data_IF_326340827295
#
_entry.id   IF_326340827295
#
_cell.length_a   1.000
_cell.length_b   1.000
_cell.length_c   1.000
_cell.angle_alpha   90.00
_cell.angle_beta   90.00
_cell.angle_gamma   90.00
#
_symmetry.space_group_name_H-M   'P 1'
#
loop_
_entity.id
_entity.type
_entity.pdbx_description
1 polymer ?
#
# COMPACT_ATOMS: atom_id res chain seq x y z
N UNK A 1 -9.83 4.39 -3.39
CA UNK A 1 -10.56 4.82 -2.29
C UNK A 1 -12.13 4.65 -1.96
N UNK A 2 -13.18 4.96 -2.43
CA UNK A 2 -14.65 4.44 -2.52
C UNK A 2 -14.89 3.41 -3.35
N UNK A 3 -13.73 3.30 -4.45
CA UNK A 3 -14.24 1.85 -5.24
C UNK A 3 -13.58 0.87 -4.32
N UNK A 4 -12.84 0.63 -3.87
CA UNK A 4 -12.56 -0.65 -3.02
C UNK A 4 -13.74 -0.90 -2.11
N UNK A 5 -13.92 -0.04 -1.16
CA UNK A 5 -15.01 -0.25 -0.09
C UNK A 5 -16.35 -0.88 -1.30
N UNK A 6 -16.63 0.10 -2.20
CA UNK A 6 -17.93 -0.40 -3.25
C UNK A 6 -17.86 -1.74 -4.10
N UNK A 7 -16.73 -2.13 -4.01
CA UNK A 7 -16.60 -3.17 -4.85
C UNK A 7 -16.35 -4.78 -3.37
N UNK A 8 -15.89 -4.31 -1.93
CA UNK A 8 -15.92 -5.29 -1.46
C UNK A 8 -17.01 -5.44 -0.80
N UNK A 9 -18.25 -4.29 -0.68
CA UNK A 9 -19.59 -4.40 -0.32
C UNK A 9 -20.01 -5.11 -1.44
N UNK A 10 -20.13 -4.96 -2.74
CA UNK A 10 -20.62 -6.10 -3.69
C UNK A 10 -20.44 -7.24 -3.27
N UNK A 11 -19.29 -7.61 -2.88
CA UNK A 11 -18.78 -9.13 -3.06
C UNK A 11 -19.02 -9.38 -1.68
N UNK A 12 -19.59 -8.94 -0.68
CA UNK A 12 -20.05 -9.34 0.94
C UNK A 12 -18.67 -10.10 1.49
N UNK A 13 -17.38 -9.20 1.07
CA UNK A 13 -16.12 -9.19 1.85
C UNK A 13 -15.63 -7.97 2.57
N UNK A 14 -15.09 -8.62 3.28
CA UNK A 14 -14.01 -6.97 4.25
C UNK A 14 -12.80 -6.61 2.94
N UNK A 15 -12.85 -5.07 2.85
CA UNK A 15 -11.89 -4.24 1.99
C UNK A 15 -10.47 -5.13 2.00
N UNK A 16 -9.72 -5.57 2.94
CA UNK A 16 -8.53 -6.35 2.91
C UNK A 16 -8.42 -7.52 2.08
N UNK A 17 -9.75 -8.23 1.87
CA UNK A 17 -9.63 -9.50 1.30
C UNK A 17 -9.51 -8.91 -0.12
N UNK A 18 -9.86 -8.34 -1.17
CA UNK A 18 -9.94 -7.55 -2.32
C UNK A 18 -8.42 -7.01 -2.54
N UNK A 19 -7.64 -5.92 -1.45
CA UNK A 19 -6.06 -5.72 -1.75
C UNK A 19 -5.34 -6.64 -1.89
N UNK A 20 -5.64 -7.54 -0.88
CA UNK A 20 -4.94 -9.00 -0.72
C UNK A 20 -4.59 -9.55 -1.84
N UNK A 21 -6.15 -9.88 -2.64
CA UNK A 21 -5.99 -10.43 -3.97
C UNK A 21 -5.42 -9.68 -4.97
N UNK A 22 -5.84 -8.27 -5.16
CA UNK A 22 -4.82 -7.80 -6.26
C UNK A 22 -3.81 -7.34 -5.89
N UNK A 23 -3.32 -7.60 -4.95
CA UNK A 23 -1.54 -7.49 -4.39
C UNK A 23 -0.86 -9.37 -4.94
N UNK A 24 -1.62 -10.23 -4.71
CA UNK A 24 -1.12 -11.67 -5.47
C UNK A 24 -1.22 -11.46 -6.79
N UNK A 25 -2.31 -10.69 -7.84
CA UNK A 25 -2.32 -10.55 -9.26
C UNK A 25 -1.79 -9.81 -9.13
N UNK A 26 -0.99 -8.71 -8.71
CA UNK A 26 -0.10 -7.61 -9.23
C UNK A 26 1.48 -8.58 -8.71
N UNK A 27 2.04 -9.49 -7.86
CA UNK A 27 3.04 -10.59 -7.90
C UNK A 27 3.18 -10.91 -8.90
N UNK A 28 1.93 -11.72 -9.36
CA UNK A 28 1.61 -12.48 -10.88
C UNK A 28 2.16 -12.11 -12.04
N UNK A 29 2.26 -10.81 -12.42
CA UNK A 29 2.27 -9.95 -13.13
C UNK A 29 3.83 -9.09 -13.13
N UNK A 30 3.93 -8.62 -12.13
CA UNK A 30 5.35 -8.23 -12.10
C UNK A 30 5.78 -8.91 -10.94
N UNK A 31 7.16 -9.04 -11.71
CA UNK A 31 8.31 -9.83 -10.80
C UNK A 31 8.71 -8.88 -9.48
N UNK A 32 9.16 -7.42 -9.66
CA UNK A 32 9.31 -6.77 -8.64
C UNK A 32 8.41 -5.29 -8.52
N UNK A 33 6.88 -5.44 -8.10
CA UNK A 33 6.31 -4.38 -8.12
C UNK A 33 6.52 -3.24 -7.67
N UNK A 34 7.18 -3.95 -6.33
CA UNK A 34 7.53 -2.33 -4.96
C UNK A 34 8.78 -1.69 -5.24
N UNK A 35 9.78 -2.27 -6.77
CA UNK A 35 11.10 -1.90 -7.25
C UNK A 35 11.43 -0.30 -6.78
N UNK A 36 9.83 0.64 -7.35
CA UNK A 36 10.56 2.16 -7.43
C UNK A 36 9.19 2.71 -6.39
N UNK A 37 8.65 2.22 -5.91
CA UNK A 37 7.79 2.81 -5.09
C UNK A 37 8.01 2.57 -3.71
N UNK A 38 8.20 3.55 -2.83
CA UNK A 38 8.42 3.10 -1.41
C UNK A 38 7.82 4.24 -0.26
N UNK A 39 7.59 3.72 0.62
CA UNK A 39 6.87 4.12 1.93
C UNK A 39 7.80 4.41 3.27
N UNK A 40 7.53 5.30 3.56
CA UNK A 40 8.33 5.49 5.26
C UNK A 40 7.61 5.75 6.08
N UNK A 41 7.63 4.64 6.92
CA UNK A 41 5.56 4.56 7.46
C UNK A 41 5.54 5.55 9.12
N UNK A 42 6.80 6.49 9.33
CA UNK A 42 6.75 7.48 10.25
C UNK A 42 5.20 8.25 10.25
N UNK A 43 3.87 7.46 10.02
CA UNK A 43 3.13 8.82 9.85
C UNK A 43 2.66 9.14 10.96
N UNK A 44 2.89 8.52 12.15
CA UNK A 44 2.50 9.07 13.27
C UNK A 44 4.00 9.44 14.34
N UNK A 45 5.02 9.63 13.78
CA UNK A 45 6.51 9.65 14.17
C UNK A 45 7.37 8.36 14.24
N UNK A 46 8.75 8.67 14.90
CA UNK A 46 9.02 7.09 14.53
C UNK A 46 9.66 7.19 16.23
N UNK A 47 8.78 5.75 16.92
CA UNK A 47 8.61 5.77 18.00
C UNK A 47 10.11 4.90 18.34
N UNK A 48 10.74 4.19 17.44
CA UNK A 48 12.10 3.58 17.37
C UNK A 48 12.33 3.33 16.09
N UNK A 49 13.78 2.65 16.06
CA UNK A 49 15.01 3.37 17.46
C UNK A 49 15.34 4.93 17.32
N UNK A 50 14.52 5.47 16.24
CA UNK A 50 14.85 6.94 16.18
C UNK A 50 14.57 7.84 17.35
N UNK A 51 13.62 7.42 18.14
CA UNK A 51 12.33 8.32 18.91
C UNK A 51 12.02 10.17 18.52
N UNK A 52 11.71 9.66 17.29
CA UNK A 52 11.28 11.28 16.55
C UNK A 52 10.11 11.21 16.44
N UNK A 53 9.36 12.16 17.73
CA UNK A 53 7.93 12.02 17.74
C UNK A 53 7.63 13.25 16.14
N UNK A 54 8.38 14.13 15.90
CA UNK A 54 8.30 14.89 14.93
C UNK A 54 8.21 14.17 13.55
N UNK A 55 8.67 13.14 13.75
CA UNK A 55 9.27 12.82 12.00
C UNK A 55 7.59 12.38 11.35
N UNK A 56 7.50 12.05 10.15
CA UNK A 56 6.73 11.95 9.04
C UNK A 56 6.70 10.95 7.80
N UNK A 57 5.87 10.42 8.00
CA UNK A 57 5.77 9.35 6.48
C UNK A 57 6.04 10.32 5.28
N UNK A 58 6.54 9.45 4.23
CA UNK A 58 6.92 10.10 2.56
C UNK A 58 6.41 8.81 2.16
N UNK A 59 5.92 9.31 1.12
CA UNK A 59 5.84 7.99 -0.40
C UNK A 59 6.55 8.65 -1.58
N UNK A 60 7.68 7.75 -1.83
CA UNK A 60 8.21 8.26 -2.96
C UNK A 60 7.97 7.15 -4.40
N UNK A 61 8.04 8.03 -5.34
CA UNK A 61 8.28 7.02 -6.45
C UNK A 61 6.72 7.14 -7.13
N UNK A 62 6.09 7.68 -6.79
CA UNK A 62 4.48 7.57 -7.07
C UNK A 62 4.62 8.45 -9.03
N UNK A 63 3.83 7.52 -9.39
CA UNK A 63 3.51 7.66 -10.95
C UNK A 63 1.93 8.60 -10.98
N UNK A 64 1.55 8.59 -12.09
CA UNK A 64 -0.23 8.60 -12.90
C UNK A 64 -0.83 7.69 -12.64
N UNK A 65 -0.31 6.28 -12.80
CA UNK A 65 -1.29 5.31 -12.86
C UNK A 65 -2.22 5.50 -11.67
N UNK A 66 -3.62 4.89 -12.00
CA UNK A 66 -4.86 4.79 -11.37
C UNK A 66 -5.40 3.62 -11.00
N UNK A 67 -6.52 3.43 -10.08
CA UNK A 67 -7.17 1.97 -10.08
C UNK A 67 -6.79 1.32 -9.13
N UNK A 68 -6.99 -0.14 -9.33
CA UNK A 68 -6.74 -1.33 -8.23
C UNK A 68 -5.31 -1.47 -8.13
N UNK A 69 -4.17 -1.44 -9.11
CA UNK A 69 -2.99 -1.96 -9.08
C UNK A 69 -2.17 -1.05 -8.51
N UNK A 70 -2.63 0.73 -8.55
CA UNK A 70 -2.19 1.25 -7.95
C UNK A 70 -1.88 1.49 -6.36
N UNK A 71 -3.48 1.28 -6.37
CA UNK A 71 -3.50 0.62 -4.70
C UNK A 71 -3.02 -0.48 -4.32
N UNK A 72 -3.51 -1.81 -5.00
CA UNK A 72 -2.14 -3.00 -4.40
C UNK A 72 -0.36 -2.83 -4.45
N UNK A 73 -0.51 -1.73 -5.43
CA UNK A 73 1.11 -1.50 -5.03
C UNK A 73 1.58 -0.77 -3.80
N UNK A 74 0.56 0.16 -3.91
CA UNK A 74 0.64 1.46 -2.26
C UNK A 74 0.37 0.31 -1.13
N UNK A 75 -0.31 -0.48 -1.21
CA UNK A 75 -0.74 -1.22 -0.28
C UNK A 75 0.66 -2.24 0.22
N UNK A 76 1.31 -3.10 -1.27
CA UNK A 76 2.60 -3.97 -0.85
C UNK A 76 3.43 -2.97 -0.21
N UNK A 77 3.81 -1.88 -1.16
CA UNK A 77 5.07 -1.02 -0.58
C UNK A 77 5.05 -0.36 0.81
N UNK A 78 3.35 -0.47 1.44
CA UNK A 78 3.07 -0.28 2.94
C UNK A 78 3.20 -1.35 3.85
N UNK A 79 2.62 -2.77 3.50
CA UNK A 79 3.57 -4.12 4.02
C UNK A 79 5.13 -4.43 3.97
N UNK A 80 5.61 -3.69 2.96
CA UNK A 80 7.46 -3.79 3.09
C UNK A 80 7.65 -2.70 3.95
N UNK A 81 7.30 -1.40 4.21
CA UNK A 81 7.54 -0.56 5.25
C UNK A 81 7.69 -0.30 6.89
N UNK A 82 6.84 -1.62 7.12
CA UNK A 82 6.80 -1.78 8.39
C UNK A 82 6.94 -3.36 8.44
N UNK A 83 7.35 -4.19 7.63
CA UNK A 83 8.39 -5.40 7.59
C UNK A 83 9.74 -5.75 8.47
#
# INVERSE_FOLDING_TARGET
GAELFHKAEARGCHPIVLVNEWVAALEEQESEPGRYLHVLADHHGNRSPRARPDARGSICGLTLERGEMQVARLYLATLQAIA
#
